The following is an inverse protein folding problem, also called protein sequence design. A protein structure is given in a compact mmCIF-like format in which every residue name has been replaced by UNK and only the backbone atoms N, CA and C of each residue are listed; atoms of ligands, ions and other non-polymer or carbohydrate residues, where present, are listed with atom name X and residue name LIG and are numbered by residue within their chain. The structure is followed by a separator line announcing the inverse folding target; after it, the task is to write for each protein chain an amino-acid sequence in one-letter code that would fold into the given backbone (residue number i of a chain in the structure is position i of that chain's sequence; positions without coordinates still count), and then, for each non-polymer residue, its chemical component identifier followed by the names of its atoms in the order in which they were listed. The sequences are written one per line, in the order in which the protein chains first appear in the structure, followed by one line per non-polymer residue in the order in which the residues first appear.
data_IF_342138702749
#
_entry.id   IF_342138702749
#
_cell.length_a   1.000
_cell.length_b   1.000
_cell.length_c   1.000
_cell.angle_alpha   90.00
_cell.angle_beta   90.00
_cell.angle_gamma   90.00
#
_symmetry.space_group_name_H-M   'P 1'
#
loop_
_entity.id
_entity.type
_entity.pdbx_description
1 polymer ?
#
# COMPACT_ATOMS: atom_id res chain seq x y z
N UNK A 1 -14.87 -9.10 18.05
CA UNK A 1 -14.93 -7.95 16.84
C UNK A 1 -13.98 -7.78 16.04
N UNK A 2 -14.41 -7.78 14.49
CA UNK A 2 -13.15 -7.57 13.08
C UNK A 2 -12.92 -6.25 13.46
N UNK A 3 -11.45 -5.88 13.08
CA UNK A 3 -11.44 -4.67 13.06
C UNK A 3 -11.30 -4.15 11.87
N UNK A 4 -11.07 -2.50 11.49
CA UNK A 4 -10.85 -1.98 10.42
C UNK A 4 -9.61 -2.76 9.69
N UNK A 5 -9.46 -3.32 8.42
CA UNK A 5 -8.64 -3.31 7.75
C UNK A 5 -7.58 -2.25 7.65
N UNK A 6 -6.12 -1.83 7.56
CA UNK A 6 -5.12 -1.65 7.70
C UNK A 6 -4.50 -1.16 6.72
N UNK A 7 -4.12 -0.19 5.99
CA UNK A 7 -3.22 0.54 5.17
C UNK A 7 -2.02 1.16 5.87
N UNK A 8 -0.80 0.86 4.84
CA UNK A 8 0.14 1.89 5.27
C UNK A 8 0.43 2.08 3.75
N UNK A 9 1.01 3.69 4.26
CA UNK A 9 0.97 3.89 2.60
C UNK A 9 2.46 4.92 2.90
N UNK A 10 3.38 4.09 1.94
CA UNK A 10 5.28 4.96 1.84
C UNK A 10 5.27 5.57 0.52
N UNK A 11 5.60 6.71 0.80
CA UNK A 11 5.86 7.99 -0.31
C UNK A 11 6.59 8.64 0.49
N UNK A 12 7.89 9.40 0.16
CA UNK A 12 8.23 10.94 0.29
C UNK A 12 7.62 11.73 0.42
N UNK A 13 6.51 11.86 -0.51
CA UNK A 13 6.19 13.22 -1.06
C UNK A 13 4.77 13.24 0.36
N UNK A 14 4.77 14.05 1.05
CA UNK A 14 3.91 14.24 1.87
C UNK A 14 2.48 14.78 1.09
N UNK A 15 2.00 15.33 0.18
CA UNK A 15 1.03 15.58 -0.30
C UNK A 15 0.26 14.65 -0.82
N UNK A 16 1.02 13.32 -1.59
CA UNK A 16 0.91 12.70 -2.14
C UNK A 16 0.35 11.48 -0.52
N UNK A 17 1.11 11.60 0.20
CA UNK A 17 0.45 10.05 1.52
C UNK A 17 -0.98 10.95 2.06
N UNK A 18 -1.20 12.70 2.44
CA UNK A 18 -2.55 12.68 2.85
C UNK A 18 -3.49 12.76 1.79
N UNK A 19 -3.42 12.83 0.52
CA UNK A 19 -4.67 12.92 0.09
C UNK A 19 -4.73 11.18 -0.33
N UNK A 20 -4.17 10.47 -0.46
CA UNK A 20 -4.32 8.62 -0.47
C UNK A 20 -4.75 8.64 0.99
N UNK A 21 -4.19 9.09 2.17
CA UNK A 21 -5.04 8.75 3.37
C UNK A 21 -5.96 9.15 3.49
N UNK A 22 -6.58 10.35 3.21
CA UNK A 22 -7.78 10.95 3.26
C UNK A 22 -8.83 10.22 2.36
N UNK A 23 -8.55 9.39 1.32
CA UNK A 23 -9.33 8.95 -0.30
C UNK A 23 -10.19 7.59 0.60
N UNK A 24 -8.35 6.75 1.52
CA UNK A 24 -8.64 5.47 1.68
C UNK A 24 -9.46 5.36 3.32
N UNK A 25 -9.63 6.85 3.89
CA UNK A 25 -10.39 6.52 5.23
C UNK A 25 -11.63 7.20 4.84
N UNK A 26 -12.15 7.88 4.02
CA UNK A 26 -13.15 8.19 3.15
C UNK A 26 -14.29 6.65 2.71
N UNK A 27 -13.27 5.64 2.75
CA UNK A 27 -13.82 4.20 2.11
C UNK A 27 -13.85 3.58 3.54
N UNK A 28 -13.20 3.98 4.74
CA UNK A 28 -13.27 3.26 5.96
C UNK A 28 -11.96 2.57 6.40
N UNK A 29 -10.92 2.58 5.72
CA UNK A 29 -9.54 1.90 6.26
C UNK A 29 -9.26 2.74 7.26
N UNK A 30 -8.55 1.78 8.43
CA UNK A 30 -7.56 2.57 8.88
C UNK A 30 -5.64 2.46 8.51
N UNK A 31 -5.43 3.68 7.84
CA UNK A 31 -4.12 4.56 7.50
C UNK A 31 -3.49 4.50 8.13
N UNK A 32 -1.86 4.88 7.98
CA UNK A 32 -0.95 4.63 8.33
C UNK A 32 -0.19 5.54 7.07
N UNK A 33 1.08 6.25 7.98
CA UNK A 33 1.93 6.57 6.67
C UNK A 33 3.57 6.53 7.44
N UNK A 34 3.78 6.09 6.51
CA UNK A 34 5.54 5.85 6.26
C UNK A 34 6.27 7.12 5.38
N UNK A 35 7.31 7.86 5.41
CA UNK A 35 7.82 9.11 4.28
C UNK A 35 9.12 8.26 4.07
N UNK A 36 9.50 6.89 4.73
CA UNK A 36 10.83 6.37 3.97
C UNK A 36 10.64 4.89 4.25
N UNK A 37 12.01 3.95 4.08
CA UNK A 37 11.51 3.06 3.85
C UNK A 37 11.73 2.57 5.64
N UNK A 38 12.88 2.71 6.37
CA UNK A 38 13.07 2.88 7.54
C UNK A 38 11.53 2.91 9.01
N UNK A 39 10.63 3.89 8.04
CA UNK A 39 9.71 3.83 9.08
C UNK A 39 9.07 2.66 8.52
N UNK A 40 8.64 2.00 7.64
CA UNK A 40 8.08 0.96 7.39
C UNK A 40 8.56 -0.04 7.95
N UNK A 41 9.81 -0.61 8.38
CA UNK A 41 10.12 -1.27 8.43
C UNK A 41 9.83 -1.48 10.53
N UNK A 42 10.32 -0.20 10.89
CA UNK A 42 9.74 0.01 12.24
C UNK A 42 8.10 -0.08 11.99
N UNK A 43 7.46 0.34 11.71
CA UNK A 43 6.01 0.18 11.80
C UNK A 43 5.46 -1.28 11.67
N UNK A 44 6.00 -1.79 10.76
CA UNK A 44 5.41 -3.40 10.91
C UNK A 44 6.35 -4.15 11.80
N UNK A 45 6.88 -3.82 12.65
CA UNK A 45 7.09 -4.58 13.96
C UNK A 45 5.99 -4.82 14.89
N UNK A 46 5.42 -3.28 14.89
CA UNK A 46 4.81 -2.63 16.11
C UNK A 46 3.04 -2.72 15.78
N UNK A 47 2.75 -2.66 14.51
CA UNK A 47 1.40 -2.60 14.15
C UNK A 47 1.58 -2.94 12.33
N UNK A 48 1.46 -4.48 12.34
CA UNK A 48 1.18 -5.08 11.18
C UNK A 48 0.49 -4.33 10.08
N UNK A 49 0.15 -3.90 9.43
CA UNK A 49 -0.77 -3.52 8.45
C UNK A 49 -1.36 -4.83 7.52
N UNK A 50 -2.49 -4.60 7.05
CA UNK A 50 -2.81 -5.36 5.98
C UNK A 50 -2.70 -5.38 4.21
N UNK A 51 -1.79 -4.12 4.09
CA UNK A 51 -1.57 -4.01 2.86
C UNK A 51 -0.72 -3.10 2.91
N UNK A 52 0.29 -3.03 1.99
CA UNK A 52 1.36 -1.89 1.76
C UNK A 52 0.97 -0.81 0.54
N UNK A 53 1.16 0.21 0.55
CA UNK A 53 0.80 0.64 -1.07
C UNK A 53 2.43 1.95 -0.77
N UNK A 54 3.09 1.58 -1.97
CA UNK A 54 4.66 1.52 -1.71
C UNK A 54 5.36 2.63 -3.14
N UNK A 55 5.61 3.58 -2.93
CA UNK A 55 6.09 4.23 -4.10
C UNK A 55 7.46 3.72 -4.52
N UNK A 56 8.17 3.28 -5.78
CA UNK A 56 9.55 3.28 -6.04
C UNK A 56 10.42 3.88 -5.75
N UNK A 57 9.97 5.65 -6.26
CA UNK A 57 10.95 6.59 -5.83
C UNK A 57 11.01 7.46 -4.17
N UNK A 58 11.97 6.74 -4.20
CA UNK A 58 12.21 6.94 -2.35
C UNK A 58 13.69 7.29 -2.36
N UNK A 59 13.85 8.45 -1.52
CA UNK A 59 15.24 8.67 -0.82
C UNK A 59 15.81 7.08 0.07
N UNK A 60 17.11 6.88 0.21
CA UNK A 60 17.74 5.82 0.29
C UNK A 60 18.05 4.83 -0.21
N UNK A 61 16.86 3.82 -0.29
CA UNK A 61 16.35 2.65 -0.96
C UNK A 61 14.99 2.18 -1.90
N UNK A 62 15.54 2.03 -2.73
CA UNK A 62 14.32 2.15 -4.02
C UNK A 62 12.89 1.60 -3.30
N UNK A 63 11.70 1.34 -3.78
CA UNK A 63 10.62 0.39 -3.38
C UNK A 63 10.51 -1.25 -3.90
N UNK A 64 11.36 -0.88 -5.22
CA UNK A 64 11.94 -2.37 -5.28
C UNK A 64 12.29 -3.18 -4.63
N UNK A 65 13.35 -2.59 -4.23
CA UNK A 65 14.40 -3.24 -3.21
C UNK A 65 13.61 -3.30 -1.60
N UNK A 66 12.73 -2.99 -1.10
CA UNK A 66 12.27 -2.81 0.32
C UNK A 66 11.16 -3.86 -0.21
N UNK A 67 10.24 -4.05 -1.32
CA UNK A 67 9.44 -4.95 -1.74
C UNK A 67 10.27 -6.42 -1.15
N UNK A 68 11.06 -6.84 -2.20
CA UNK A 68 12.33 -7.47 -2.35
C UNK A 68 12.13 -8.44 -0.54
N UNK A 69 12.60 -7.19 -0.21
CA UNK A 69 13.25 -7.65 1.59
C UNK A 69 11.61 -7.82 2.37
N UNK A 70 10.72 -7.12 2.01
CA UNK A 70 9.33 -7.55 2.98
C UNK A 70 9.28 -9.05 2.58
N UNK A 71 9.48 -9.51 1.10
CA UNK A 71 8.94 -10.84 0.72
C UNK A 71 10.06 -11.94 0.80
N UNK A 72 10.78 -11.17 1.32
CA UNK A 72 11.57 -12.32 1.89
C UNK A 72 11.78 -12.68 3.30
N UNK A 73 10.85 -11.44 4.01
CA UNK A 73 10.69 -12.02 5.52
C UNK A 73 9.51 -13.23 5.63
N UNK A 74 9.99 -13.69 6.33
CA UNK A 74 8.30 -15.10 6.78
C UNK A 74 7.65 -14.50 7.55
N UNK A 75 7.87 -13.19 8.51
CA UNK A 75 6.96 -12.89 9.17
C UNK A 75 6.04 -11.50 8.31
N UNK A 76 6.05 -10.92 7.58
CA UNK A 76 5.76 -10.00 6.57
C UNK A 76 5.32 -10.37 5.32
N UNK A 77 5.60 -11.17 4.56
CA UNK A 77 5.88 -12.17 3.26
C UNK A 77 4.31 -12.22 2.53
N UNK A 78 3.34 -11.66 3.33
CA UNK A 78 2.14 -12.61 3.18
C UNK A 78 1.51 -11.08 3.18
N UNK A 79 1.82 -9.99 3.62
CA UNK A 79 1.25 -8.71 2.99
C UNK A 79 1.35 -8.47 2.00
N UNK A 80 0.40 -8.01 1.28
CA UNK A 80 0.20 -7.66 -0.37
C UNK A 80 0.53 -6.48 -0.43
N UNK A 81 1.41 -6.01 -1.61
CA UNK A 81 2.31 -4.82 -1.79
C UNK A 81 1.67 -4.21 -2.98
N UNK A 82 1.19 -3.05 -3.01
CA UNK A 82 0.99 -2.30 -4.48
C UNK A 82 1.23 -1.52 -4.62
N UNK A 83 2.46 -0.89 -6.03
CA UNK A 83 3.27 -0.03 -6.50
C UNK A 83 2.52 1.19 -6.62
N UNK A 84 2.51 2.44 -6.32
CA UNK A 84 1.89 3.63 -6.61
C UNK A 84 3.35 4.28 -6.82
N UNK A 85 3.60 4.66 -8.45
CA UNK A 85 4.90 5.09 -9.08
C UNK A 85 4.85 5.99 -10.22
N UNK A 86 5.18 7.30 -10.33
CA UNK A 86 5.87 7.74 -11.46
C UNK A 86 6.75 7.26 -12.71
N UNK A 87 7.20 5.92 -12.43
CA UNK A 87 8.16 5.31 -12.81
C UNK A 87 6.54 3.83 -13.11
N UNK A 88 6.78 4.13 -14.41
CA UNK A 88 5.68 3.58 -15.46
C UNK A 88 5.67 2.95 -16.62
N UNK A 89 6.85 2.81 -16.98
CA UNK A 89 7.75 2.24 -18.43
C UNK A 89 7.04 0.30 -18.03
N UNK A 90 6.92 -0.36 -19.46
CA UNK A 90 6.78 -1.78 -19.15
C UNK A 90 7.46 -2.76 -18.03
N UNK A 91 8.96 -2.35 -18.24
CA UNK A 91 9.90 -2.37 -17.58
C UNK A 91 10.19 -2.42 -16.07
N UNK A 92 9.57 -0.99 -15.62
CA UNK A 92 9.00 -0.70 -14.25
C UNK A 92 8.05 -1.82 -14.14
N UNK A 93 6.77 -2.04 -14.50
CA UNK A 93 6.00 -2.67 -13.74
C UNK A 93 6.56 -4.29 -13.90
N UNK A 94 6.85 -4.57 -14.64
CA UNK A 94 8.04 -5.95 -14.48
C UNK A 94 8.96 -6.24 -13.39
N UNK A 95 9.35 -5.17 -13.13
CA UNK A 95 9.99 -4.92 -12.13
C UNK A 95 9.77 -5.27 -10.44
N UNK A 96 8.69 -4.40 -10.47
CA UNK A 96 7.59 -4.25 -9.51
C UNK A 96 6.96 -5.57 -9.08
N UNK A 97 6.71 -6.20 -10.24
CA UNK A 97 5.66 -7.37 -10.22
C UNK A 97 6.89 -8.87 -9.58
N UNK A 98 7.64 -8.35 -10.48
CA UNK A 98 9.30 -9.46 -10.12
C UNK A 98 9.45 -8.85 -8.54
N UNK A 99 9.23 -8.22 -7.73
CA UNK A 99 9.55 -7.80 -6.62
C UNK A 99 8.37 -8.59 -5.69
N UNK A 100 8.00 -9.19 -6.49
CA UNK A 100 6.65 -9.91 -5.54
C UNK A 100 5.39 -9.10 -5.02
N UNK A 101 5.54 -7.71 -5.83
CA UNK A 101 4.25 -6.84 -5.68
C UNK A 101 2.92 -7.69 -6.35
N UNK A 102 1.83 -7.51 -5.54
CA UNK A 102 0.15 -7.94 -6.18
C UNK A 102 -0.21 -6.86 -7.55
N UNK A 103 0.08 -6.18 -7.28
CA UNK A 103 -0.36 -4.84 -8.49
C UNK A 103 0.48 -3.99 -8.75
N UNK A 104 0.40 -2.86 -9.75
CA UNK A 104 1.61 -1.44 -9.86
C UNK A 104 0.45 -0.69 -10.37
N UNK A 105 0.30 0.56 -9.90
CA UNK A 105 -0.58 1.73 -10.30
C UNK A 105 0.40 2.78 -10.44
N UNK A 106 0.34 3.57 -12.06
CA UNK A 106 1.03 4.42 -12.34
C UNK A 106 0.36 6.05 -11.75
N UNK A 107 1.40 6.99 -11.37
CA UNK A 107 0.08 8.11 -11.27
C UNK A 107 0.31 8.90 -12.49
N UNK A 108 -0.36 9.49 -12.24
CA UNK A 108 -1.70 10.09 -11.66
C UNK A 108 -2.35 8.77 -10.87
N UNK A 109 -2.79 8.33 -9.85
CA UNK A 109 -3.33 6.87 -9.47
C UNK A 109 -4.83 7.40 -9.90
N UNK A 110 -5.40 6.41 -10.09
CA UNK A 110 -7.20 6.04 -10.48
C UNK A 110 -7.95 5.54 -9.29
N UNK A 111 -7.99 6.65 -8.10
CA UNK A 111 -8.57 6.26 -7.10
C UNK A 111 -9.54 4.95 -7.15
N UNK A 112 -10.36 5.03 -8.28
CA UNK A 112 -11.85 4.31 -7.96
C UNK A 112 -10.73 2.04 -8.63
N UNK A 113 -10.05 2.38 -9.35
CA UNK A 113 -9.51 1.27 -9.31
C UNK A 113 -8.71 0.58 -8.91
N UNK A 114 -8.12 1.44 -8.00
CA UNK A 114 -7.14 1.29 -6.79
C UNK A 114 -7.89 0.76 -5.59
N UNK A 115 -8.96 1.48 -5.54
CA UNK A 115 -10.07 0.41 -4.09
C UNK A 115 -10.72 -0.34 -4.55
N UNK A 116 -10.95 -0.79 -5.96
CA UNK A 116 -11.10 -2.07 -6.08
C UNK A 116 -10.31 -3.10 -5.90
N UNK A 117 -8.96 -2.79 -6.42
CA UNK A 117 -7.95 -3.49 -5.98
C UNK A 117 -7.91 -3.91 -4.77
N UNK A 118 -7.45 -3.00 -3.99
CA UNK A 118 -7.28 -3.29 -2.64
C UNK A 118 -8.71 -4.38 -2.37
N UNK A 119 -9.50 -3.60 -2.33
CA UNK A 119 -10.89 -4.60 -1.78
C UNK A 119 -10.43 -6.34 -2.61
N UNK A 120 -10.21 -6.93 -3.41
CA UNK A 120 -9.51 -7.77 -4.10
C UNK A 120 -8.79 -8.33 -3.02
N UNK A 121 -8.02 -7.19 -2.93
CA UNK A 121 -6.96 -8.37 -2.30
C UNK A 121 -7.00 -8.31 -0.84
N UNK A 122 -7.53 -7.87 0.39
CA UNK A 122 -7.91 -7.66 1.47
C UNK A 122 -9.06 -7.73 2.45
N UNK A 123 -10.07 -7.90 1.35
CA UNK A 123 -11.76 -7.02 1.71
C UNK A 123 -12.10 -5.77 1.79
N UNK A 124 -13.32 -5.77 2.09
CA UNK A 124 -13.92 -4.18 2.43
C UNK A 124 -13.18 -4.12 3.45
N UNK A 125 -13.12 -2.70 3.41
CA UNK A 125 -12.58 -2.08 4.71
C UNK A 125 -13.07 -2.10 6.19
N UNK A 126 -14.13 -2.26 6.77
CA UNK A 126 -14.64 -3.07 7.52
C UNK A 126 -16.05 -3.54 7.38
N UNK A 127 -16.45 -4.70 8.07
CA UNK A 127 -17.71 -5.69 8.07
C UNK A 127 -19.10 -4.70 8.17
N UNK A 128 -19.33 -4.47 6.68
CA UNK A 128 -20.16 -3.62 6.46
C UNK A 128 -21.68 -4.04 6.64
N UNK A 129 -22.35 -3.49 7.05
CA UNK A 129 -23.93 -3.44 7.33
C UNK A 129 -24.68 -2.97 6.01
N UNK A 130 -25.40 -3.02 5.80
CA UNK A 130 -26.52 -2.18 4.92
C UNK A 130 -26.63 -0.68 4.88
N UNK A 131 -26.77 -0.40 6.26
CA UNK A 131 -26.45 0.64 6.96
C UNK A 131 -25.24 1.68 6.67
N UNK A 132 -24.26 0.72 7.30
CA UNK A 132 -22.85 1.32 6.71
C UNK A 132 -22.04 2.06 5.66
N UNK A 133 -23.00 1.28 4.07
CA UNK A 133 -22.83 1.01 3.04
C UNK A 133 -23.51 2.17 2.27
N UNK A 134 -23.83 2.98 3.03
CA UNK A 134 -24.81 4.57 1.86
C UNK A 134 -24.19 5.71 2.27
#
# INVERSE_FOLDING_TARGET
MAGRKKIIIVDDDRETREMLKMALELEGYEVSQAANGLRLISTLHVDRPDLILLDVMMSWIDGFELCRAVKKNDEFRDIPVIFNSAKKTANDIRTGLAAGASDYFSKPIDMERLLARIAQLIGPASPATPEQRR
#
